data_IF_114439356945
#
_entry.id   IF_114439356945
#
_cell.length_a   1.000
_cell.length_b   1.000
_cell.length_c   1.000
_cell.angle_alpha   90.00
_cell.angle_beta   90.00
_cell.angle_gamma   90.00
#
_symmetry.space_group_name_H-M   'P 1'
#
loop_
_entity.id
_entity.type
_entity.pdbx_description
1 polymer ?
#
# COMPACT_ATOMS: atom_id res chain seq x y z
N UNK A 1 -9.57 8.48 -13.56
CA UNK A 1 -7.96 7.92 -14.14
C UNK A 1 -7.78 6.34 -13.58
N UNK A 2 -7.00 5.95 -14.31
CA UNK A 2 -6.64 4.41 -14.46
C UNK A 2 -5.30 4.95 -13.27
N UNK A 3 -5.29 3.87 -12.22
CA UNK A 3 -4.40 4.32 -11.53
C UNK A 3 -2.92 3.13 -11.40
N UNK A 4 -1.98 3.52 -11.66
CA UNK A 4 -0.64 2.85 -11.73
C UNK A 4 0.17 2.42 -10.87
N UNK A 5 0.94 1.79 -10.92
CA UNK A 5 2.42 1.03 -10.15
C UNK A 5 3.15 1.39 -10.65
N UNK A 6 4.39 1.35 -9.95
CA UNK A 6 5.70 1.50 -10.21
C UNK A 6 6.51 0.17 -10.09
N UNK A 7 6.83 -0.32 -11.43
CA UNK A 7 7.65 -1.31 -11.89
C UNK A 7 8.90 -1.68 -11.32
N UNK A 8 9.43 -2.51 -10.61
CA UNK A 8 10.81 -2.74 -10.10
C UNK A 8 11.47 -3.59 -10.28
N UNK A 9 13.08 -3.62 -10.49
CA UNK A 9 14.11 -5.06 -10.38
C UNK A 9 13.82 -5.27 -8.79
N UNK A 10 14.44 -6.47 -8.78
CA UNK A 10 14.71 -7.40 -7.57
C UNK A 10 15.39 -5.85 -5.96
N UNK A 11 16.23 -5.40 -6.42
CA UNK A 11 17.26 -4.56 -6.15
C UNK A 11 16.15 -3.33 -6.37
N UNK A 12 14.34 -3.21 -6.23
CA UNK A 12 14.24 -1.91 -6.05
C UNK A 12 14.71 -0.83 -6.64
N UNK A 13 15.50 -1.27 -7.71
CA UNK A 13 15.43 -0.05 -9.08
C UNK A 13 14.31 -0.03 -10.00
N UNK A 14 13.87 1.11 -10.35
CA UNK A 14 12.55 1.57 -11.02
C UNK A 14 12.83 0.89 -12.38
N UNK A 15 11.93 0.44 -13.11
CA UNK A 15 11.99 -0.08 -14.05
C UNK A 15 10.94 0.52 -15.36
N UNK A 16 9.75 1.74 -14.72
CA UNK A 16 8.60 2.02 -15.50
C UNK A 16 7.37 2.24 -14.44
N UNK A 17 6.01 2.39 -15.59
CA UNK A 17 4.96 2.20 -14.94
C UNK A 17 4.24 1.32 -15.55
N UNK A 18 3.20 0.89 -14.37
CA UNK A 18 1.86 -0.13 -15.23
C UNK A 18 0.62 0.37 -14.63
N UNK A 19 -0.17 -0.12 -15.46
CA UNK A 19 -1.52 0.16 -14.93
C UNK A 19 -1.50 -1.47 -13.83
N UNK A 20 -2.79 -0.69 -12.63
CA UNK A 20 -2.79 -1.25 -11.67
C UNK A 20 -2.93 -2.99 -11.76
N UNK A 21 -4.37 -2.91 -12.18
CA UNK A 21 -4.88 -4.12 -12.54
C UNK A 21 -3.87 -5.09 -13.20
N UNK A 22 -3.17 -4.53 -14.72
CA UNK A 22 -2.69 -5.01 -15.30
C UNK A 22 -1.48 -5.89 -14.53
N UNK A 23 -0.87 -5.13 -13.79
CA UNK A 23 0.68 -5.24 -13.37
C UNK A 23 0.25 -6.76 -11.86
N UNK A 24 -0.89 -6.50 -11.20
CA UNK A 24 -1.58 -7.72 -10.68
C UNK A 24 -1.75 -9.23 -11.40
N UNK A 25 -2.76 -8.73 -12.49
CA UNK A 25 -2.62 -9.88 -13.45
C UNK A 25 -1.56 -10.66 -13.79
N UNK A 26 -0.66 -10.15 -14.57
CA UNK A 26 0.42 -10.27 -15.04
C UNK A 26 1.67 -10.77 -14.45
N UNK A 27 1.57 -10.29 -13.26
CA UNK A 27 2.43 -10.89 -11.72
C UNK A 27 3.75 -9.56 -11.55
N UNK A 28 3.62 -8.80 -12.30
CA UNK A 28 4.72 -8.06 -12.57
C UNK A 28 5.03 -7.35 -11.04
N UNK A 29 6.74 -7.34 -11.05
CA UNK A 29 6.82 -7.15 -9.99
C UNK A 29 6.89 -5.50 -9.60
N UNK A 30 6.66 -5.06 -8.76
CA UNK A 30 6.31 -3.63 -8.02
C UNK A 30 6.04 -2.84 -7.06
N UNK A 31 6.63 -1.58 -6.90
CA UNK A 31 6.67 -1.12 -5.43
C UNK A 31 5.88 -1.13 -4.95
N UNK A 32 5.37 -1.72 -3.42
CA UNK A 32 4.30 -1.57 -2.30
C UNK A 32 4.70 -0.99 -1.40
N UNK A 33 3.90 -0.73 -0.31
CA UNK A 33 4.15 -0.96 1.45
C UNK A 33 3.25 -1.10 1.93
N UNK A 34 3.60 -1.50 3.24
CA UNK A 34 2.55 -1.96 4.12
C UNK A 34 3.09 -1.13 5.64
N UNK A 35 1.61 -1.06 5.71
CA UNK A 35 1.54 0.44 7.75
C UNK A 35 0.95 -0.22 8.60
N UNK A 36 1.94 -0.64 9.53
CA UNK A 36 1.73 -1.14 11.10
C UNK A 36 1.35 -0.11 12.06
N UNK A 37 0.05 0.20 11.96
CA UNK A 37 -0.22 1.60 13.08
C UNK A 37 -0.45 0.93 14.64
N UNK A 38 0.41 1.30 15.41
CA UNK A 38 0.56 0.71 17.25
C UNK A 38 -0.37 1.48 17.96
N UNK A 39 -1.22 1.27 18.55
CA UNK A 39 -1.23 2.26 19.74
C UNK A 39 -0.48 2.14 21.03
N UNK A 40 -0.89 3.12 21.84
CA UNK A 40 0.06 2.80 23.46
C UNK A 40 0.24 1.91 24.43
N UNK A 41 -0.60 1.12 24.09
CA UNK A 41 -0.62 -0.38 24.77
C UNK A 41 -0.18 -1.39 23.89
N UNK A 42 0.51 -1.01 22.62
CA UNK A 42 1.15 -2.06 21.67
C UNK A 42 0.60 -2.97 21.03
N UNK A 43 -0.80 -2.45 20.85
CA UNK A 43 -1.52 -3.48 20.20
C UNK A 43 -1.60 -2.61 18.73
N UNK A 44 -1.53 -3.32 17.75
CA UNK A 44 -1.55 -3.64 16.36
C UNK A 44 -2.97 -3.61 15.43
N UNK A 45 -3.69 -2.17 15.12
CA UNK A 45 -4.57 -2.01 14.21
C UNK A 45 -5.01 -3.34 13.02
N UNK A 46 -5.89 -4.06 13.08
CA UNK A 46 -6.04 -5.11 12.09
C UNK A 46 -7.22 -4.23 11.58
N UNK A 47 -7.39 -4.75 9.69
CA UNK A 47 -8.24 -4.75 9.15
C UNK A 47 -9.14 -5.52 8.44
N UNK A 48 -10.27 -5.37 8.70
CA UNK A 48 -10.66 -6.42 7.20
C UNK A 48 -11.21 -5.77 6.30
N UNK A 49 -10.53 -6.44 4.90
CA UNK A 49 -10.86 -5.98 3.60
C UNK A 49 -12.07 -5.77 3.27
N UNK A 50 -12.56 -4.61 2.76
CA UNK A 50 -14.23 -4.80 2.39
C UNK A 50 -15.01 -5.72 1.63
N UNK A 51 -16.06 -6.24 1.51
CA UNK A 51 -15.78 -7.36 0.77
C UNK A 51 -15.92 -6.96 -0.47
N UNK A 52 -15.79 -5.84 -1.63
CA UNK A 52 -15.82 -5.53 -2.99
C UNK A 52 -14.66 -5.24 -3.61
N UNK A 53 -13.42 -5.27 -2.58
CA UNK A 53 -12.01 -5.37 -3.32
C UNK A 53 -11.41 -6.71 -4.18
N UNK A 54 -11.20 -6.02 -5.68
CA UNK A 54 -10.89 -7.40 -6.45
C UNK A 54 -10.29 -8.20 -5.95
N UNK A 55 -8.82 -7.68 -5.13
CA UNK A 55 -8.12 -8.88 -4.70
C UNK A 55 -8.50 -8.68 -2.80
N UNK A 56 -8.46 -10.32 -2.80
CA UNK A 56 -8.29 -10.36 -1.45
C UNK A 56 -9.45 -9.89 -0.46
N UNK A 57 -10.75 -9.31 -1.10
CA UNK A 57 -11.87 -9.29 -0.66
C UNK A 57 -12.54 -10.02 0.81
N UNK A 58 -12.80 -8.98 2.22
CA UNK A 58 -12.80 -10.12 3.17
C UNK A 58 -11.92 -10.79 3.86
N UNK A 59 -10.54 -10.52 3.43
CA UNK A 59 -9.69 -11.32 4.11
C UNK A 59 -8.93 -10.13 5.51
N UNK A 60 -8.42 -10.41 6.47
CA UNK A 60 -7.92 -9.73 7.54
C UNK A 60 -6.13 -9.81 7.34
N UNK A 61 -5.65 -8.41 7.11
CA UNK A 61 -4.73 -8.27 6.92
C UNK A 61 -4.17 -6.69 8.01
N UNK A 62 -2.79 -6.35 7.79
CA UNK A 62 -2.16 -5.71 8.59
C UNK A 62 -3.24 -3.45 8.47
N UNK A 63 -2.76 -2.55 9.00
CA UNK A 63 -3.41 -1.69 9.31
C UNK A 63 -4.05 -1.22 7.48
N UNK A 64 -3.01 -1.38 6.73
CA UNK A 64 -3.03 -0.48 5.44
C UNK A 64 -1.60 -0.82 4.29
N UNK A 65 -2.31 -1.46 3.62
CA UNK A 65 -1.29 -1.49 2.50
C UNK A 65 -1.79 -0.81 1.13
N UNK A 66 -0.68 -0.11 0.29
CA UNK A 66 -0.85 -0.04 -0.85
C UNK A 66 0.25 -0.11 -1.85
N UNK A 67 0.45 1.13 -2.76
CA UNK A 67 1.29 1.66 -3.66
C UNK A 67 1.70 2.78 -3.76
N UNK A 68 2.94 3.41 -3.85
CA UNK A 68 3.28 4.73 -3.87
C UNK A 68 3.24 5.39 -5.21
N UNK A 69 2.63 6.47 -5.65
CA UNK A 69 2.68 7.44 -7.04
C UNK A 69 3.75 7.57 -7.51
N UNK A 70 4.19 8.01 -8.79
CA UNK A 70 5.32 8.11 -9.39
C UNK A 70 5.62 9.67 -9.06
N UNK A 71 6.89 9.87 -8.72
CA UNK A 71 7.13 10.85 -7.37
C UNK A 71 6.99 11.06 -6.26
N UNK A 72 6.10 10.47 -5.60
CA UNK A 72 5.45 10.23 -3.89
C UNK A 72 6.21 9.26 -3.75
N UNK A 73 6.93 9.91 -2.39
CA UNK A 73 7.78 9.22 -1.04
C UNK A 73 6.48 8.24 -0.66
N UNK A 74 7.05 7.21 -0.24
CA UNK A 74 6.67 6.08 0.96
C UNK A 74 5.98 6.54 1.71
N UNK A 75 6.29 7.44 2.59
CA UNK A 75 5.86 7.99 3.81
C UNK A 75 4.56 9.17 3.27
N UNK A 76 4.78 9.96 2.25
CA UNK A 76 3.83 10.72 1.54
C UNK A 76 2.51 9.41 1.11
N UNK A 77 2.96 8.57 0.85
CA UNK A 77 1.57 7.69 0.01
C UNK A 77 1.20 6.79 1.00
N UNK A 78 2.15 6.32 2.77
CA UNK A 78 1.16 5.85 3.48
C UNK A 78 -0.02 6.48 4.29
N UNK A 79 1.04 7.79 4.66
CA UNK A 79 -0.46 9.09 5.07
C UNK A 79 -1.40 9.22 4.16
N UNK A 80 -1.49 9.26 3.31
CA UNK A 80 -2.58 9.82 1.84
C UNK A 80 -3.36 8.10 2.40
N UNK A 81 -3.07 7.24 1.97
CA UNK A 81 -3.61 6.26 1.74
C UNK A 81 -4.10 5.78 3.34
N UNK A 82 -3.64 5.89 4.67
CA UNK A 82 -3.90 5.47 5.84
C UNK A 82 -5.50 6.67 6.15
N UNK A 83 -5.04 7.63 5.63
CA UNK A 83 -6.08 9.15 5.52
C UNK A 83 -7.74 8.02 4.75
N UNK A 84 -7.55 7.80 3.63
CA UNK A 84 -8.20 7.02 2.49
C UNK A 84 -8.97 5.93 2.98
N UNK A 85 -8.00 5.00 3.70
CA UNK A 85 -9.06 3.72 3.73
C UNK A 85 -9.08 3.68 5.43
N UNK A 86 -8.69 4.38 6.40
CA UNK A 86 -8.49 4.15 7.95
C UNK A 86 -9.43 5.52 8.32
N UNK A 87 -9.50 6.45 7.23
CA UNK A 87 -10.24 8.08 8.13
C UNK A 87 -9.37 8.55 9.02
N UNK A 88 -7.81 8.20 9.29
CA UNK A 88 -6.63 8.99 10.46
C UNK A 88 -5.79 9.09 9.17
N UNK A 89 -4.92 9.67 10.00
CA UNK A 89 -3.25 9.90 9.47
C UNK A 89 -2.72 9.57 11.29
N UNK A 90 -1.57 9.62 11.28
CA UNK A 90 -0.16 9.49 12.18
C UNK A 90 1.12 9.90 11.70
N UNK A 91 1.71 10.00 12.52
CA UNK A 91 3.82 9.56 12.11
C UNK A 91 4.18 7.98 11.41
N UNK A 92 4.47 8.06 10.71
CA UNK A 92 4.87 6.85 9.48
C UNK A 92 6.59 6.90 9.42
N UNK A 93 7.08 6.07 10.05
CA UNK A 93 8.55 5.82 9.82
C UNK A 93 8.84 4.59 9.09
N UNK A 94 10.05 4.39 8.06
CA UNK A 94 10.42 3.13 7.68
C UNK A 94 11.29 2.33 9.09
N UNK A 95 10.62 1.03 8.93
CA UNK A 95 11.61 0.05 9.52
C UNK A 95 12.45 -0.62 9.07
N UNK A 96 12.24 -1.30 8.02
CA UNK A 96 13.41 -1.67 6.72
C UNK A 96 12.76 -1.31 5.44
#
# INVERSE_FOLDING_TARGET
MLEEVILVDEQDNVLGLMEKMEAHRLAKLHRAFSVFAMNDRNEILLQRRALHKYHSGGLWTNTCCSHPRDGETVEAAAKRRLMEEMGFTCEVSKIF
#
